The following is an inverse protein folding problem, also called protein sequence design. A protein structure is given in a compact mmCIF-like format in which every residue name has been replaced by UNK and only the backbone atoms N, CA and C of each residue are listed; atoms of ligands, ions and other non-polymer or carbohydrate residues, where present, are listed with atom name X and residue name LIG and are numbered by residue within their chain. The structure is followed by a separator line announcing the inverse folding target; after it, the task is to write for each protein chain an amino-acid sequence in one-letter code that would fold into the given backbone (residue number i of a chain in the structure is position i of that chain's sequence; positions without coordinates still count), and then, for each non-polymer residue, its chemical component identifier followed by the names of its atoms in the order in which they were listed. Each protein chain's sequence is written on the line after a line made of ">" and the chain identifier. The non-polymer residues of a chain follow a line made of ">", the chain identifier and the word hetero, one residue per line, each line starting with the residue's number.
data_IF_683845422943
#
_entry.id   IF_683845422943
#
_cell.length_a   1.000
_cell.length_b   1.000
_cell.length_c   1.000
_cell.angle_alpha   90.00
_cell.angle_beta   90.00
_cell.angle_gamma   90.00
#
_symmetry.space_group_name_H-M   'P 1'
#
loop_
_entity.id
_entity.type
_entity.pdbx_description
1 polymer ?
#
# COMPACT_ATOMS: atom_id res chain seq x y z
N UNK A 1 -36.51 -30.45 -12.46
CA UNK A 1 -37.53 -29.32 -11.32
C UNK A 1 -37.58 -29.48 -10.14
N UNK A 2 -38.10 -30.54 -9.70
CA UNK A 2 -38.25 -30.80 -8.15
C UNK A 2 -36.76 -30.41 -7.02
N UNK A 3 -35.92 -30.95 -7.45
CA UNK A 3 -34.86 -30.11 -6.27
C UNK A 3 -34.14 -28.60 -6.88
N UNK A 4 -34.66 -28.11 -7.62
CA UNK A 4 -34.45 -26.55 -7.71
C UNK A 4 -35.47 -25.82 -6.85
N UNK A 5 -37.01 -26.29 -7.03
CA UNK A 5 -38.37 -25.87 -6.58
C UNK A 5 -38.00 -25.54 -5.03
N UNK A 6 -37.39 -27.09 -4.40
CA UNK A 6 -37.38 -27.35 -3.24
C UNK A 6 -36.45 -26.89 -2.65
N UNK A 7 -34.98 -26.33 -3.33
CA UNK A 7 -34.27 -25.51 -2.98
C UNK A 7 -34.29 -24.19 -2.83
N UNK A 8 -34.98 -23.19 -3.59
CA UNK A 8 -35.74 -22.31 -3.87
C UNK A 8 -36.80 -21.90 -2.84
N UNK A 9 -37.72 -23.03 -2.55
CA UNK A 9 -38.30 -22.75 -1.04
C UNK A 9 -37.53 -22.97 0.16
N UNK A 10 -36.41 -23.45 0.51
CA UNK A 10 -35.52 -23.46 1.27
C UNK A 10 -35.00 -22.46 1.61
N UNK A 11 -34.25 -21.40 0.77
CA UNK A 11 -34.18 -19.96 0.96
C UNK A 11 -35.39 -18.87 1.06
N UNK A 12 -36.22 -19.23 0.41
CA UNK A 12 -37.59 -18.14 1.15
C UNK A 12 -37.49 -18.55 2.48
N UNK A 13 -37.43 -20.13 3.05
CA UNK A 13 -38.06 -20.02 4.14
C UNK A 13 -36.71 -19.55 4.81
N UNK A 14 -35.48 -19.52 5.04
CA UNK A 14 -34.45 -18.89 5.68
C UNK A 14 -34.82 -17.46 5.55
N UNK A 15 -34.63 -16.94 4.74
CA UNK A 15 -35.24 -15.49 4.18
C UNK A 15 -35.90 -14.48 5.49
N UNK A 16 -37.55 -15.61 5.33
CA UNK A 16 -38.42 -15.36 5.99
C UNK A 16 -37.81 -15.42 7.76
N UNK A 17 -37.26 -16.51 7.92
CA UNK A 17 -37.19 -16.38 9.31
C UNK A 17 -35.76 -15.50 9.74
N UNK A 18 -34.79 -14.86 9.05
CA UNK A 18 -34.24 -13.88 8.99
C UNK A 18 -34.63 -12.32 9.20
N UNK A 19 -35.80 -12.25 9.07
CA UNK A 19 -36.28 -10.82 8.73
C UNK A 19 -36.87 -10.49 9.89
N UNK A 20 -37.48 -11.29 11.12
CA UNK A 20 -37.58 -10.66 12.41
C UNK A 20 -36.78 -10.08 13.18
N UNK A 21 -35.60 -11.05 12.74
CA UNK A 21 -34.29 -10.78 13.60
C UNK A 21 -33.25 -9.60 12.77
N UNK A 22 -33.62 -9.16 11.69
CA UNK A 22 -33.36 -8.12 10.54
C UNK A 22 -33.62 -6.98 11.22
N UNK A 23 -35.19 -6.98 11.57
CA UNK A 23 -36.14 -5.77 12.12
C UNK A 23 -35.79 -5.28 13.30
N UNK A 24 -35.31 -6.54 14.27
CA UNK A 24 -35.08 -6.15 15.69
C UNK A 24 -33.93 -5.56 15.84
N UNK A 25 -33.08 -5.62 15.02
CA UNK A 25 -31.17 -5.18 14.71
C UNK A 25 -31.55 -4.07 15.16
N UNK A 26 -30.30 -3.00 15.73
CA UNK A 26 -30.82 -1.34 16.20
C UNK A 26 -29.84 -1.21 14.38
N UNK A 27 -30.17 0.08 14.14
CA UNK A 27 -29.85 0.67 12.80
C UNK A 27 -28.49 0.94 13.18
N UNK A 28 -27.50 -0.11 12.41
CA UNK A 28 -26.01 0.43 12.62
C UNK A 28 -25.35 1.11 11.45
N UNK A 29 -24.47 2.16 11.50
CA UNK A 29 -24.05 3.19 10.88
C UNK A 29 -23.49 2.19 9.97
N UNK A 30 -23.49 2.49 8.39
CA UNK A 30 -22.90 1.64 7.26
C UNK A 30 -21.88 3.11 7.17
N UNK A 31 -20.68 1.55 6.93
CA UNK A 31 -19.15 2.33 6.66
C UNK A 31 -19.30 1.68 4.84
N UNK A 32 -18.57 2.59 3.34
CA UNK A 32 -18.16 1.44 2.66
C UNK A 32 -17.19 0.56 2.50
N UNK A 33 -17.48 -0.38 2.07
CA UNK A 33 -16.59 -1.72 2.32
C UNK A 33 -16.03 -1.72 0.79
N UNK A 34 -15.13 -3.02 1.01
CA UNK A 34 -14.85 -3.17 -0.47
C UNK A 34 -15.11 -4.86 -0.22
N UNK A 35 -14.82 -5.32 -1.13
CA UNK A 35 -15.48 -7.12 -1.42
C UNK A 35 -15.04 -7.07 -2.29
N UNK A 36 -14.52 -8.69 -2.84
CA UNK A 36 -13.98 -9.61 -3.86
C UNK A 36 -15.10 -9.93 -4.30
N UNK A 37 -14.78 -9.24 -6.17
CA UNK A 37 -15.47 -10.19 -7.00
C UNK A 37 -14.75 -11.53 -7.52
N UNK A 38 -15.29 -12.05 -8.46
CA UNK A 38 -14.66 -13.06 -9.39
C UNK A 38 -13.41 -12.80 -9.76
N UNK A 39 -12.35 -13.34 -9.17
CA UNK A 39 -10.78 -12.70 -9.52
C UNK A 39 -10.57 -13.92 -10.94
N UNK A 40 -10.54 -12.78 -11.92
CA UNK A 40 -9.86 -13.02 -13.20
C UNK A 40 -8.64 -12.71 -13.76
N UNK A 41 -7.67 -13.58 -14.62
CA UNK A 41 -6.27 -13.31 -15.03
C UNK A 41 -6.60 -12.17 -16.71
N UNK A 42 -6.18 -11.57 -16.90
CA UNK A 42 -6.57 -10.23 -17.74
C UNK A 42 -5.00 -10.46 -18.80
N UNK A 43 -5.90 -9.77 -20.02
CA UNK A 43 -5.24 -9.76 -21.05
C UNK A 43 -4.52 -8.11 -21.16
N UNK A 44 -3.27 -8.54 -21.98
CA UNK A 44 -2.50 -7.07 -22.03
C UNK A 44 -2.99 -6.16 -23.31
N UNK A 45 -3.64 -4.95 -22.37
CA UNK A 45 -4.36 -3.82 -23.44
C UNK A 45 -3.32 -3.00 -24.28
N UNK A 46 -3.44 -3.68 -25.77
CA UNK A 46 -2.19 -3.13 -26.56
C UNK A 46 -2.67 -1.19 -26.77
N UNK A 47 -1.83 -0.51 -26.59
CA UNK A 47 -1.74 1.11 -26.75
C UNK A 47 -2.42 1.52 -25.66
N UNK A 48 -2.82 0.62 -24.46
CA UNK A 48 -3.92 0.67 -23.77
C UNK A 48 -5.39 1.05 -23.99
N UNK A 49 -5.86 0.49 -25.03
CA UNK A 49 -7.02 0.41 -25.50
C UNK A 49 -7.56 -0.99 -24.59
N UNK A 50 -9.16 -0.60 -23.95
CA UNK A 50 -9.65 -1.24 -23.12
C UNK A 50 -10.27 -1.94 -24.29
N UNK A 51 -10.91 -1.78 -25.48
CA UNK A 51 -11.43 -2.86 -26.25
C UNK A 51 -10.21 -3.17 -27.10
N UNK A 52 -9.36 -3.72 -26.94
CA UNK A 52 -8.60 -4.86 -27.79
C UNK A 52 -7.83 -5.76 -26.84
N UNK A 53 -8.49 -6.06 -25.42
CA UNK A 53 -8.77 -7.12 -24.84
C UNK A 53 -7.93 -8.65 -25.46
N UNK A 54 -9.08 -8.67 -26.62
CA UNK A 54 -9.01 -10.08 -26.86
C UNK A 54 -7.43 -10.42 -27.66
N UNK A 55 -6.81 -9.42 -27.92
CA UNK A 55 -5.54 -9.88 -28.98
C UNK A 55 -4.23 -9.10 -28.30
N UNK A 56 -4.65 -9.25 -26.62
CA UNK A 56 -2.92 -9.30 -26.03
C UNK A 56 -2.95 -10.52 -25.67
N UNK A 57 -1.80 -10.73 -24.78
CA UNK A 57 -1.07 -11.58 -24.09
C UNK A 57 -1.98 -12.18 -23.29
N UNK A 58 -2.55 -13.29 -21.98
CA UNK A 58 -3.09 -13.45 -20.79
C UNK A 58 -2.01 -13.30 -20.41
N UNK A 59 -2.06 -12.41 -19.24
CA UNK A 59 -0.96 -12.26 -17.85
C UNK A 59 -1.92 -12.82 -16.81
N UNK A 60 -1.57 -14.00 -16.07
CA UNK A 60 -1.37 -13.79 -14.73
C UNK A 60 -1.17 -12.92 -13.95
N UNK A 61 -1.94 -12.98 -12.68
CA UNK A 61 -1.91 -12.01 -11.73
C UNK A 61 -0.73 -12.07 -11.18
N UNK A 62 0.00 -10.95 -10.63
CA UNK A 62 1.35 -11.19 -9.58
C UNK A 62 1.87 -9.99 -9.26
N UNK A 63 2.89 -9.69 -8.63
CA UNK A 63 3.64 -8.70 -8.16
C UNK A 63 4.76 -8.24 -9.40
N UNK A 64 5.19 -7.25 -8.91
CA UNK A 64 6.78 -6.37 -9.45
C UNK A 64 7.84 -7.57 -9.73
N UNK A 65 8.06 -8.11 -10.79
CA UNK A 65 9.17 -9.25 -10.59
C UNK A 65 10.64 -8.12 -10.84
N UNK A 66 10.67 -7.49 -11.19
CA UNK A 66 11.56 -6.52 -10.77
C UNK A 66 12.58 -6.24 -9.03
N UNK A 67 10.82 -6.11 -8.67
CA UNK A 67 11.04 -6.02 -6.83
C UNK A 67 11.15 -7.24 -6.06
N UNK A 68 11.43 -8.65 -6.71
CA UNK A 68 11.70 -9.64 -6.01
C UNK A 68 9.93 -9.87 -6.12
N UNK A 69 8.69 -9.32 -7.20
CA UNK A 69 7.82 -10.17 -6.90
C UNK A 69 7.65 -11.53 -7.51
N UNK A 70 6.47 -12.17 -7.43
CA UNK A 70 6.17 -13.63 -7.95
C UNK A 70 4.64 -13.79 -8.54
N UNK A 71 4.38 -14.46 -9.18
CA UNK A 71 2.84 -14.97 -9.74
C UNK A 71 2.23 -15.08 -8.65
N UNK A 72 0.91 -15.07 -8.37
CA UNK A 72 0.30 -15.91 -7.76
C UNK A 72 -0.03 -17.38 -8.07
N UNK A 73 -0.61 -18.10 -7.23
CA UNK A 73 -0.58 -19.45 -7.67
C UNK A 73 -1.71 -19.62 -7.74
N UNK A 74 -2.26 -20.86 -8.47
CA UNK A 74 -3.32 -20.88 -8.87
C UNK A 74 -4.66 -21.13 -7.85
N UNK A 75 -3.73 -21.82 -6.72
CA UNK A 75 -4.38 -22.11 -5.41
C UNK A 75 -4.89 -20.65 -4.65
N UNK A 76 -4.12 -20.24 -5.22
CA UNK A 76 -4.74 -18.42 -4.34
C UNK A 76 -6.02 -18.33 -4.71
N UNK A 77 -7.17 -18.49 -3.26
CA UNK A 77 -8.49 -17.90 -2.86
C UNK A 77 -8.39 -16.70 -2.74
N UNK A 78 -9.64 -15.64 -3.85
CA UNK A 78 -9.85 -14.42 -3.59
C UNK A 78 -9.15 -13.32 -4.66
N UNK A 79 -9.01 -12.46 -4.56
CA UNK A 79 -8.69 -11.19 -5.73
C UNK A 79 -6.71 -11.17 -5.60
N UNK A 80 -6.51 -12.07 -4.47
CA UNK A 80 -4.74 -11.65 -4.21
C UNK A 80 -4.62 -10.11 -3.47
N UNK A 81 -5.49 -9.91 -3.11
CA UNK A 81 -4.88 -8.58 -2.22
C UNK A 81 -4.51 -9.11 -0.68
N UNK A 82 -4.79 -9.81 -0.02
CA UNK A 82 -3.73 -10.32 1.17
C UNK A 82 -2.33 -10.57 0.45
N UNK A 83 -2.16 -11.25 -0.18
CA UNK A 83 -1.11 -11.84 -1.35
C UNK A 83 -0.11 -10.14 -1.67
N UNK A 84 -0.56 -9.36 -1.82
CA UNK A 84 -0.58 -8.12 -2.69
C UNK A 84 0.52 -7.55 -0.87
N UNK A 85 -0.48 -7.82 -0.21
CA UNK A 85 -0.33 -6.53 1.23
C UNK A 85 1.20 -7.53 1.80
N UNK A 86 0.87 -8.87 1.99
CA UNK A 86 1.91 -9.70 2.54
C UNK A 86 3.56 -9.01 1.51
N UNK A 87 3.38 -9.12 0.39
CA UNK A 87 4.69 -8.85 -0.59
C UNK A 87 4.94 -7.41 -0.58
N UNK A 88 4.34 -6.08 -0.12
CA UNK A 88 4.17 -5.01 -0.10
C UNK A 88 5.06 -4.71 1.28
N UNK A 89 4.59 -5.69 2.16
CA UNK A 89 5.48 -5.73 3.64
C UNK A 89 6.31 -6.33 3.92
N UNK A 90 6.76 -7.19 2.83
CA UNK A 90 7.92 -7.86 3.20
C UNK A 90 9.45 -7.12 3.48
N UNK A 91 9.87 -8.03 4.06
CA UNK A 91 11.58 -7.26 4.16
C UNK A 91 12.06 -7.12 3.07
N UNK A 92 12.25 -8.30 2.20
CA UNK A 92 12.60 -8.30 0.82
C UNK A 92 11.84 -7.32 -0.39
N UNK A 93 10.98 -6.41 -0.20
CA UNK A 93 10.27 -4.93 -0.54
C UNK A 93 11.38 -3.83 -0.07
N UNK A 94 12.16 -3.50 -0.99
CA UNK A 94 13.00 -2.43 -0.94
C UNK A 94 12.15 -1.12 -0.88
N UNK A 95 11.83 -1.05 -1.71
CA UNK A 95 10.78 0.06 -1.29
C UNK A 95 9.64 0.54 -0.94
N UNK A 96 9.00 -0.32 0.07
CA UNK A 96 8.11 0.03 0.47
C UNK A 96 8.54 1.07 1.79
N UNK A 97 9.05 0.57 2.80
CA UNK A 97 9.62 0.76 3.86
C UNK A 97 10.36 1.97 3.70
N UNK A 98 11.08 2.41 2.80
CA UNK A 98 12.11 3.44 2.01
C UNK A 98 11.05 4.73 1.97
N UNK A 99 9.80 4.54 1.30
CA UNK A 99 8.68 5.85 0.35
C UNK A 99 8.13 5.76 2.08
N UNK A 100 7.54 4.98 2.90
CA UNK A 100 7.21 5.56 4.00
C UNK A 100 7.50 6.36 4.81
N UNK A 101 9.09 5.69 5.31
CA UNK A 101 9.98 6.90 6.38
C UNK A 101 10.22 7.94 5.81
N UNK A 102 10.18 8.31 4.19
CA UNK A 102 10.67 9.13 3.41
C UNK A 102 9.56 10.46 3.52
N UNK A 103 8.20 9.78 3.73
CA UNK A 103 7.38 10.23 3.65
C UNK A 103 7.10 11.00 5.16
N UNK A 104 7.04 10.39 6.29
CA UNK A 104 7.24 10.78 7.60
C UNK A 104 8.35 11.70 7.98
N UNK A 105 9.36 11.58 7.27
CA UNK A 105 10.78 12.57 7.48
C UNK A 105 9.91 14.01 6.81
N UNK A 106 9.81 13.76 5.77
CA UNK A 106 9.13 14.86 4.68
C UNK A 106 8.12 15.79 5.19
N UNK A 107 7.19 14.99 6.33
CA UNK A 107 6.27 16.03 7.33
C UNK A 107 6.92 16.31 8.69
N UNK A 108 7.89 16.01 9.02
CA UNK A 108 8.38 16.57 10.54
C UNK A 108 9.61 17.64 9.85
N UNK A 109 10.36 17.51 8.97
CA UNK A 109 11.31 18.31 8.20
C UNK A 109 11.11 19.61 7.13
N UNK A 110 10.09 19.16 7.02
CA UNK A 110 9.41 20.04 5.62
C UNK A 110 9.64 19.48 4.17
N UNK A 111 11.24 18.63 4.47
CA UNK A 111 11.32 18.07 3.02
C UNK A 111 11.59 16.42 3.11
N UNK A 112 11.87 15.93 2.49
CA UNK A 112 12.22 14.18 1.84
C UNK A 112 13.91 14.09 1.89
N UNK A 113 14.16 13.48 2.30
CA UNK A 113 15.33 12.68 2.07
C UNK A 113 15.47 12.78 0.17
N UNK A 114 14.30 11.92 0.42
CA UNK A 114 14.36 11.97 -1.44
C UNK A 114 12.81 12.71 -1.74
N UNK A 115 13.44 14.02 -2.44
CA UNK A 115 12.94 15.18 -2.90
C UNK A 115 11.90 14.93 -3.35
N UNK A 116 11.99 13.63 -4.46
CA UNK A 116 10.12 13.06 -5.05
C UNK A 116 9.62 12.27 -4.23
N UNK A 117 9.01 12.83 -2.99
CA UNK A 117 8.18 12.06 -2.52
C UNK A 117 6.91 11.21 -3.03
N UNK A 118 6.64 10.93 -3.69
CA UNK A 118 5.86 10.54 -4.50
C UNK A 118 6.91 9.60 -6.08
N UNK A 119 7.87 9.85 -6.26
CA UNK A 119 8.30 8.97 -7.61
C UNK A 119 9.89 8.77 -7.05
N UNK A 120 10.62 7.52 -6.49
CA UNK A 120 11.52 6.52 -6.37
C UNK A 120 12.07 5.69 -6.97
N UNK A 121 11.39 6.41 -8.61
CA UNK A 121 11.83 5.61 -9.76
C UNK A 121 12.94 6.50 -10.54
N UNK A 122 13.31 6.08 -11.32
CA UNK A 122 14.34 6.37 -12.23
C UNK A 122 14.44 8.18 -12.53
N UNK A 123 12.93 8.70 -12.89
CA UNK A 123 12.89 9.71 -13.09
C UNK A 123 12.78 10.68 -11.59
N UNK A 124 12.96 9.85 -10.04
CA UNK A 124 12.66 10.27 -9.00
C UNK A 124 14.30 11.28 -8.85
N UNK A 125 14.28 12.24 -7.81
CA UNK A 125 15.63 12.42 -7.16
C UNK A 125 16.40 11.26 -6.62
N UNK A 126 17.69 11.38 -6.20
CA UNK A 126 18.21 11.11 -5.85
C UNK A 126 18.33 11.17 -4.48
N UNK A 127 18.63 10.51 -2.98
CA UNK A 127 18.26 10.63 -1.76
C UNK A 127 19.46 11.76 -1.30
N UNK A 128 19.61 12.46 -0.57
CA UNK A 128 20.36 13.75 -0.58
C UNK A 128 21.46 12.36 0.51
N UNK A 129 20.76 11.66 2.10
CA UNK A 129 21.30 10.99 2.65
C UNK A 129 21.34 9.43 2.05
N UNK A 130 21.95 8.37 1.39
CA UNK A 130 20.96 7.23 1.09
C UNK A 130 21.12 6.69 2.46
N UNK A 131 22.69 6.22 3.14
CA UNK A 131 22.46 5.95 4.58
C UNK A 131 21.75 6.05 5.45
N UNK A 132 20.96 7.32 5.81
CA UNK A 132 20.25 7.70 6.73
C UNK A 132 18.35 6.94 5.92
N UNK A 133 18.00 6.86 4.74
CA UNK A 133 17.02 6.35 4.40
C UNK A 133 17.16 4.75 4.85
N UNK A 134 18.15 4.40 3.91
CA UNK A 134 18.60 2.90 4.54
C UNK A 134 18.36 2.42 6.22
N UNK A 135 18.90 3.21 6.73
CA UNK A 135 18.69 3.00 8.16
C UNK A 135 17.43 3.29 9.01
N UNK A 136 16.82 4.16 8.30
CA UNK A 136 15.42 4.67 9.14
C UNK A 136 14.58 3.50 8.16
N UNK A 137 14.40 2.93 7.08
CA UNK A 137 13.72 1.83 6.52
C UNK A 137 13.60 0.64 7.26
N UNK A 138 14.93 0.26 7.34
CA UNK A 138 15.44 -0.98 8.46
C UNK A 138 14.66 -0.75 9.72
N UNK A 139 14.88 0.48 10.66
CA UNK A 139 14.71 0.58 11.95
C UNK A 139 13.01 0.51 12.08
N UNK A 140 12.49 0.80 11.01
CA UNK A 140 10.88 0.78 10.70
C UNK A 140 10.22 -0.61 10.76
N UNK A 141 10.77 -1.20 9.77
CA UNK A 141 10.55 -2.47 9.72
C UNK A 141 10.81 -3.43 10.77
N UNK A 142 12.10 -3.29 11.65
CA UNK A 142 12.09 -3.92 13.07
C UNK A 142 11.31 -3.34 13.83
N UNK A 143 10.36 -2.25 14.12
CA UNK A 143 9.43 -1.92 14.61
C UNK A 143 8.05 -2.24 14.46
N UNK A 144 7.81 -3.44 13.75
CA UNK A 144 6.87 -3.92 13.39
C UNK A 144 5.81 -2.28 12.51
N UNK A 145 6.62 -1.76 12.07
CA UNK A 145 5.83 -0.56 10.92
C UNK A 145 5.08 0.17 11.92
N UNK A 146 5.63 0.63 13.23
CA UNK A 146 5.03 1.60 13.96
C UNK A 146 5.22 3.06 14.05
N UNK A 147 4.16 3.81 13.16
CA UNK A 147 4.40 4.85 12.75
C UNK A 147 4.77 5.67 13.75
N UNK A 148 4.15 5.04 14.96
CA UNK A 148 4.14 6.13 16.20
C UNK A 148 5.89 6.25 16.95
N UNK A 149 6.23 4.89 16.56
CA UNK A 149 7.94 4.59 16.73
C UNK A 149 8.91 5.48 16.43
N UNK A 150 8.53 5.72 14.71
CA UNK A 150 9.02 6.54 13.71
C UNK A 150 8.94 7.95 14.03
N UNK A 151 7.84 8.38 14.58
CA UNK A 151 7.90 9.84 15.35
C UNK A 151 8.55 10.06 16.02
N UNK A 152 8.25 9.39 16.99
CA UNK A 152 9.16 9.60 18.29
C UNK A 152 10.53 9.59 17.60
N UNK A 153 11.00 8.47 17.36
CA UNK A 153 12.45 8.40 16.76
C UNK A 153 13.11 9.44 16.20
N UNK A 154 12.51 10.11 15.09
CA UNK A 154 12.82 11.12 14.73
C UNK A 154 12.60 12.21 15.44
N UNK A 155 11.68 12.51 16.18
CA UNK A 155 11.21 13.50 17.01
C UNK A 155 12.34 14.11 18.15
N UNK A 156 13.28 12.53 18.60
CA UNK A 156 14.06 12.91 19.68
C UNK A 156 15.56 12.78 19.20
N UNK A 157 15.94 12.48 18.33
CA UNK A 157 17.00 12.83 17.31
C UNK A 157 17.75 14.29 17.69
N UNK A 158 18.77 14.43 17.87
CA UNK A 158 19.38 15.48 17.68
C UNK A 158 19.63 16.21 16.57
N UNK A 159 19.63 15.83 15.21
CA UNK A 159 19.09 16.49 14.24
C UNK A 159 17.85 17.47 14.01
N UNK A 160 16.94 16.81 14.80
CA UNK A 160 15.25 17.38 14.73
C UNK A 160 15.22 18.62 15.50
N UNK A 161 16.09 18.36 17.44
CA UNK A 161 16.20 19.35 18.15
C UNK A 161 16.93 20.50 17.94
N UNK A 162 17.77 20.20 16.53
CA UNK A 162 18.74 21.75 16.53
C UNK A 162 17.53 22.90 16.26
N UNK A 163 18.19 23.73 16.37
CA UNK A 163 17.49 24.96 16.53
C UNK A 163 17.61 25.53 14.96
N UNK A 164 16.08 26.16 14.31
CA UNK A 164 16.05 26.48 13.11
C UNK A 164 16.74 28.01 13.07
N UNK A 165 17.96 28.24 13.25
CA UNK A 165 18.40 29.65 12.92
C UNK A 165 18.87 29.89 11.36
N UNK A 166 18.44 30.86 10.65
CA UNK A 166 19.53 31.21 9.55
C UNK A 166 21.06 31.69 10.27
N UNK A 167 21.81 30.95 9.81
CA UNK A 167 23.04 31.65 9.74
C UNK A 167 23.30 32.15 8.27
N UNK A 168 23.95 33.09 8.19
CA UNK A 168 24.15 34.15 6.73
C UNK A 168 25.19 33.06 6.35
N UNK A 169 26.15 32.70 7.23
CA UNK A 169 27.59 32.39 6.57
C UNK A 169 26.87 30.40 6.21
N UNK A 170 26.18 29.71 6.26
CA UNK A 170 25.72 28.54 5.87
C UNK A 170 24.64 28.41 4.61
N UNK A 171 23.83 29.66 4.31
CA UNK A 171 23.34 30.13 3.39
C UNK A 171 23.92 30.07 2.03
N UNK A 172 25.28 30.60 2.05
CA UNK A 172 26.65 30.64 1.19
C UNK A 172 27.14 29.31 1.08
N UNK A 173 27.06 28.50 1.61
CA UNK A 173 27.62 27.06 1.31
C UNK A 173 26.64 25.86 1.24
N UNK A 174 25.12 26.39 1.91
CA UNK A 174 24.04 25.26 1.52
C UNK A 174 22.73 25.73 1.15
N UNK A 175 22.59 26.71 0.28
CA UNK A 175 21.39 27.46 -0.12
C UNK A 175 20.40 26.33 -0.34
N UNK A 176 20.43 25.63 -0.18
CA UNK A 176 19.23 24.25 -0.62
C UNK A 176 18.58 23.65 1.44
N UNK A 177 19.76 23.80 1.80
CA UNK A 177 19.68 23.18 3.20
C UNK A 177 19.26 21.74 3.06
N UNK A 178 20.27 20.85 1.97
CA UNK A 178 20.06 19.72 1.81
C UNK A 178 20.96 18.92 2.57
#
# INVERSE_FOLDING_TARGET
>A
GKTREAAWAAVLAMREARRPIAESMPELERCYGVQDDVPHDVHVQRGGDPNQRSRGQLVRRGFLQILGGQKLTDDANGSGRLELSHWITSNHNPLFARVMVNRIWHYHVGRGIVKTTSDFGVRGAAPTHPQLLDHLAWYFAQQNWSVKQMHRYIMTSTAYMRQSSDIPASSDIDPNND
#
